data_IF_066218321750
#
_entry.id   IF_066218321750
#
_cell.length_a   1.000
_cell.length_b   1.000
_cell.length_c   1.000
_cell.angle_alpha   90.00
_cell.angle_beta   90.00
_cell.angle_gamma   90.00
#
_symmetry.space_group_name_H-M   'P 1'
#
loop_
_entity.id
_entity.type
_entity.pdbx_description
1 polymer ?
#
# COMPACT_ATOMS: atom_id res chain seq x y z
N UNK A 1 11.98 -32.71 1.56
CA UNK A 1 11.07 -32.20 0.87
C UNK A 1 10.43 -31.24 1.37
N UNK A 2 10.47 -29.73 1.42
CA UNK A 2 9.49 -28.76 1.90
C UNK A 2 8.24 -28.97 1.52
N UNK A 3 6.91 -29.47 2.20
CA UNK A 3 5.77 -29.42 1.24
C UNK A 3 5.68 -28.56 0.67
N UNK A 4 5.11 -28.21 -0.23
CA UNK A 4 4.55 -26.71 -1.04
C UNK A 4 3.38 -26.28 -0.58
N UNK A 5 3.29 -25.07 0.64
CA UNK A 5 2.02 -24.94 0.75
C UNK A 5 1.55 -23.39 0.14
N UNK A 6 0.59 -23.69 -0.92
CA UNK A 6 -0.14 -22.87 -2.14
C UNK A 6 -0.98 -21.78 -1.16
N UNK A 7 -0.84 -20.70 -1.55
CA UNK A 7 -1.94 -20.11 -0.96
C UNK A 7 -2.00 -18.54 -2.40
N UNK A 8 -3.55 -18.64 -2.70
CA UNK A 8 -3.94 -17.74 -3.56
C UNK A 8 -4.27 -16.66 -3.44
N UNK A 9 -3.79 -15.35 -3.90
CA UNK A 9 -3.87 -14.22 -3.22
C UNK A 9 -3.67 -12.88 -4.80
N UNK A 10 -4.58 -11.49 -4.41
CA UNK A 10 -5.10 -10.66 -5.01
C UNK A 10 -4.53 -9.70 -4.64
N UNK A 11 -4.49 -8.62 -5.45
CA UNK A 11 -4.20 -7.25 -5.51
C UNK A 11 -5.32 -6.35 -6.29
N UNK A 12 -5.85 -5.23 -6.16
CA UNK A 12 -5.95 -4.51 -7.00
C UNK A 12 -5.57 -3.27 -7.39
N UNK A 13 -5.94 -2.56 -8.45
CA UNK A 13 -6.39 -1.26 -8.92
C UNK A 13 -7.58 -0.61 -9.00
N UNK A 14 -8.11 0.14 -8.90
CA UNK A 14 -9.56 0.88 -9.18
C UNK A 14 -9.04 2.61 -8.91
N UNK A 15 -10.17 3.25 -9.84
CA UNK A 15 -10.50 4.59 -9.19
C UNK A 15 -11.17 4.78 -8.99
N UNK A 16 -10.94 5.48 -7.72
CA UNK A 16 -11.86 5.77 -6.30
C UNK A 16 -12.87 7.14 -6.73
N UNK A 17 -14.06 7.27 -6.10
CA UNK A 17 -14.41 8.80 -6.16
C UNK A 17 -14.16 9.41 -4.76
N UNK A 18 -13.73 10.54 -5.24
CA UNK A 18 -13.55 11.36 -4.01
C UNK A 18 -14.63 11.74 -3.40
N UNK A 19 -14.68 11.70 -2.21
CA UNK A 19 -15.51 11.54 -0.98
C UNK A 19 -17.24 10.71 -1.43
N UNK A 20 -16.71 10.05 -2.05
CA UNK A 20 -18.32 9.06 -2.26
C UNK A 20 -18.02 7.65 -2.35
N UNK A 21 -17.79 7.27 -0.81
CA UNK A 21 -17.51 6.12 0.08
C UNK A 21 -18.90 5.29 -0.60
N UNK A 22 -19.71 5.53 -0.70
CA UNK A 22 -20.60 4.45 -1.49
C UNK A 22 -20.40 3.56 -2.66
N UNK A 23 -19.92 4.56 -3.30
CA UNK A 23 -19.86 4.12 -4.82
C UNK A 23 -18.24 3.46 -4.62
N UNK A 24 -17.53 4.12 -4.07
CA UNK A 24 -15.97 2.65 -3.47
C UNK A 24 -16.08 1.74 -2.77
N UNK A 25 -17.21 1.50 -2.34
CA UNK A 25 -17.34 0.20 -1.24
C UNK A 25 -18.03 -0.58 -2.48
N UNK A 26 -18.87 -0.04 -3.50
CA UNK A 26 -20.08 -1.03 -4.25
C UNK A 26 -18.63 -1.24 -5.12
N UNK A 27 -17.65 -1.14 -5.63
CA UNK A 27 -16.61 -1.17 -6.62
C UNK A 27 -16.26 -2.61 -6.07
N UNK A 28 -15.68 -1.66 -4.02
CA UNK A 28 -14.94 -3.03 -3.65
C UNK A 28 -15.63 -4.16 -3.58
N UNK A 29 -17.02 -4.17 -3.32
CA UNK A 29 -17.79 -5.34 -3.59
C UNK A 29 -17.74 -5.72 -4.73
N UNK A 30 -17.81 -5.71 -5.61
CA UNK A 30 -17.44 -6.50 -7.19
C UNK A 30 -16.21 -6.87 -7.57
N UNK A 31 -14.91 -6.17 -6.75
CA UNK A 31 -13.96 -7.15 -6.76
C UNK A 31 -13.74 -8.41 -5.58
N UNK A 32 -14.31 -8.42 -4.87
CA UNK A 32 -14.71 -9.45 -3.52
C UNK A 32 -15.79 -10.47 -4.28
N UNK A 33 -16.30 -9.91 -4.42
CA UNK A 33 -17.56 -11.40 -5.19
C UNK A 33 -16.14 -12.08 -6.19
N UNK A 34 -16.02 -11.24 -7.43
CA UNK A 34 -14.36 -11.90 -8.49
C UNK A 34 -13.79 -12.71 -7.85
N UNK A 35 -12.92 -11.88 -6.53
CA UNK A 35 -12.24 -12.61 -5.72
C UNK A 35 -12.42 -13.85 -5.36
N UNK A 36 -13.93 -14.18 -4.99
CA UNK A 36 -14.43 -15.14 -4.30
C UNK A 36 -14.42 -16.44 -5.80
N UNK A 37 -15.09 -15.76 -6.79
CA UNK A 37 -15.04 -16.84 -7.74
C UNK A 37 -13.66 -17.73 -8.15
N UNK A 38 -12.64 -16.74 -8.01
CA UNK A 38 -11.10 -17.86 -8.55
C UNK A 38 -10.26 -18.29 -6.87
N UNK A 39 -11.45 -18.56 -5.82
CA UNK A 39 -11.40 -18.69 -4.90
C UNK A 39 -9.55 -17.63 -4.34
N UNK A 40 -10.00 -16.79 -3.96
CA UNK A 40 -8.66 -16.16 -3.60
C UNK A 40 -8.59 -16.05 -2.08
N UNK A 41 -7.45 -16.08 -1.12
CA UNK A 41 -7.52 -15.82 0.39
C UNK A 41 -6.91 -14.82 0.65
N UNK A 42 -6.24 -13.84 0.45
CA UNK A 42 -5.84 -12.91 0.51
C UNK A 42 -6.34 -11.83 -0.54
N UNK A 43 -6.76 -10.41 -0.60
CA UNK A 43 -7.13 -9.56 -1.35
C UNK A 43 -6.92 -7.85 -0.75
N UNK A 44 -6.05 -7.64 -1.30
CA UNK A 44 -5.50 -6.06 -1.23
C UNK A 44 -6.01 -4.88 -1.74
N UNK A 45 -6.58 -4.54 -1.05
CA UNK A 45 -7.37 -2.49 -1.63
C UNK A 45 -6.30 -1.71 -1.95
N UNK A 46 -6.47 -0.39 -2.52
CA UNK A 46 -5.24 0.49 -2.56
C UNK A 46 -5.69 1.17 -1.14
N UNK A 47 -4.48 2.08 -0.51
CA UNK A 47 -4.46 2.87 0.59
C UNK A 47 -5.88 4.20 0.04
N UNK A 48 -6.66 4.43 1.46
CA UNK A 48 -7.53 5.31 1.63
C UNK A 48 -8.64 5.48 0.53
N UNK A 49 -8.92 4.24 -0.20
CA UNK A 49 -9.47 3.60 -1.30
C UNK A 49 -11.14 4.11 -1.11
N UNK A 50 -11.71 3.72 0.40
CA UNK A 50 -13.20 3.90 0.47
C UNK A 50 -13.01 5.44 0.79
N UNK A 51 -12.68 6.43 0.67
CA UNK A 51 -12.53 7.91 1.49
C UNK A 51 -12.38 8.33 0.11
N UNK A 52 -11.58 7.83 -0.65
CA UNK A 52 -10.57 8.96 -1.40
C UNK A 52 -9.15 9.52 -1.19
N UNK A 53 -8.30 10.24 -1.92
CA UNK A 53 -7.75 10.40 -1.66
C UNK A 53 -6.85 12.10 -1.67
N UNK A 54 -6.61 12.32 -3.33
CA UNK A 54 -5.34 13.63 -3.18
C UNK A 54 -6.62 14.77 -3.01
N UNK A 55 -7.61 14.33 -2.71
CA UNK A 55 -8.95 16.12 -2.81
C UNK A 55 -8.74 16.07 -1.25
N UNK A 56 -8.61 15.41 -0.16
CA UNK A 56 -7.76 15.16 1.21
C UNK A 56 -7.20 16.49 1.21
N UNK A 57 -5.71 16.89 0.85
CA UNK A 57 -5.26 18.31 1.23
C UNK A 57 -5.57 19.52 0.79
N UNK A 58 -7.03 19.40 0.32
CA UNK A 58 -7.49 20.67 -0.03
C UNK A 58 -9.06 20.93 0.82
N UNK A 59 -9.11 20.19 1.96
CA UNK A 59 -10.30 20.03 2.58
C UNK A 59 -9.65 21.16 3.97
N UNK A 60 -10.81 21.47 4.70
CA UNK A 60 -10.64 21.63 5.64
C UNK A 60 -10.91 20.89 7.10
N UNK A 61 -9.71 20.78 7.92
CA UNK A 61 -9.73 19.80 8.97
C UNK A 61 -10.94 19.16 9.76
N UNK A 62 -12.41 19.85 9.40
CA UNK A 62 -13.56 19.83 9.90
C UNK A 62 -14.19 18.79 8.72
N UNK A 63 -13.86 18.98 7.06
CA UNK A 63 -14.06 18.60 6.27
C UNK A 63 -13.71 16.68 6.39
N UNK A 64 -12.20 16.61 6.66
CA UNK A 64 -11.55 15.66 6.80
C UNK A 64 -12.02 14.78 7.84
N UNK A 65 -12.35 15.30 9.10
CA UNK A 65 -12.90 14.83 9.79
C UNK A 65 -14.53 13.94 10.02
N UNK A 66 -14.97 15.12 8.81
CA UNK A 66 -16.63 14.45 8.82
C UNK A 66 -16.50 13.25 7.30
N UNK A 67 -15.03 12.93 6.93
CA UNK A 67 -15.06 11.75 6.17
C UNK A 67 -14.63 11.16 6.84
N UNK A 68 -13.94 10.57 8.00
CA UNK A 68 -13.69 9.83 8.94
C UNK A 68 -14.72 9.11 9.53
N UNK A 69 -14.33 7.47 9.59
CA UNK A 69 -15.02 6.83 10.30
C UNK A 69 -14.41 5.88 11.41
N UNK A 70 -14.72 5.87 12.81
CA UNK A 70 -14.17 4.94 13.72
C UNK A 70 -14.40 3.86 13.57
N UNK A 71 -13.24 2.94 13.11
CA UNK A 71 -13.45 1.68 12.96
C UNK A 71 -14.03 0.72 13.18
N UNK A 72 -14.37 0.24 14.53
CA UNK A 72 -15.46 -0.35 14.96
C UNK A 72 -16.71 -0.10 15.14
N UNK A 73 -17.25 0.79 14.65
CA UNK A 73 -18.80 1.71 14.14
C UNK A 73 -19.22 1.56 12.97
N UNK A 74 -17.77 1.50 11.77
CA UNK A 74 -17.84 2.02 10.27
C UNK A 74 -18.73 1.34 9.87
N UNK A 75 -19.79 1.90 9.12
CA UNK A 75 -20.59 1.27 8.04
C UNK A 75 -19.59 0.50 6.74
N UNK A 76 -18.74 1.43 6.48
CA UNK A 76 -17.84 0.77 5.52
C UNK A 76 -17.22 -0.54 5.71
N UNK A 77 -16.56 -0.60 6.70
CA UNK A 77 -15.89 -1.42 7.27
C UNK A 77 -16.59 -3.20 7.75
N UNK A 78 -17.73 -2.59 8.43
CA UNK A 78 -18.78 -3.40 8.33
C UNK A 78 -19.15 -4.62 7.74
N UNK A 79 -19.62 -3.93 6.35
CA UNK A 79 -19.95 -4.26 5.10
C UNK A 79 -18.39 -5.67 4.84
N UNK A 80 -17.44 -4.57 4.60
CA UNK A 80 -16.15 -5.87 4.25
C UNK A 80 -15.89 -6.63 5.20
N UNK A 81 -16.20 -6.62 6.06
CA UNK A 81 -15.80 -7.53 7.64
C UNK A 81 -17.01 -8.63 7.09
N UNK A 82 -17.86 -8.45 7.06
CA UNK A 82 -18.99 -9.05 6.66
C UNK A 82 -19.15 -10.35 5.72
N UNK A 83 -18.47 -9.55 4.49
CA UNK A 83 -17.62 -10.00 2.90
C UNK A 83 -16.42 -11.30 3.38
N UNK A 84 -15.80 -10.26 3.93
CA UNK A 84 -14.54 -11.70 4.74
C UNK A 84 -14.69 -12.52 4.99
N UNK A 85 -15.92 -12.70 6.03
CA UNK A 85 -16.22 -14.02 6.27
C UNK A 85 -17.19 -14.72 5.87
N UNK A 86 -17.92 -14.50 5.01
CA UNK A 86 -18.58 -14.81 4.24
C UNK A 86 -18.02 -15.93 2.80
N UNK A 87 -17.01 -14.94 2.39
CA UNK A 87 -15.81 -15.75 1.56
C UNK A 87 -14.79 -16.15 2.26
N UNK A 88 -14.77 -16.20 3.20
CA UNK A 88 -13.83 -17.09 3.78
C UNK A 88 -12.27 -16.16 3.93
N UNK A 89 -11.85 -15.18 3.30
CA UNK A 89 -11.13 -13.99 2.76
C UNK A 89 -10.61 -13.40 3.71
N UNK A 90 -8.79 -12.73 3.80
CA UNK A 90 -8.49 -11.66 4.53
C UNK A 90 -9.27 -10.86 3.23
N UNK A 91 -9.03 -9.62 3.50
CA UNK A 91 -9.91 -8.49 3.03
C UNK A 91 -9.01 -7.12 3.44
N UNK A 92 -8.07 -6.38 2.71
CA UNK A 92 -7.51 -4.83 3.28
C UNK A 92 -7.87 -4.11 2.89
N UNK A 93 -8.74 -3.12 2.94
CA UNK A 93 -9.07 -1.77 2.72
C UNK A 93 -8.47 -0.55 3.79
N UNK A 94 -8.54 0.63 2.56
CA UNK A 94 -8.24 1.97 3.43
C UNK A 94 -9.12 2.76 3.43
N UNK A 95 -8.86 3.67 4.49
CA UNK A 95 -9.69 4.59 5.12
C UNK A 95 -9.32 5.74 5.61
N UNK A 96 -9.81 6.83 6.23
CA UNK A 96 -9.34 7.47 7.21
C UNK A 96 -10.54 6.93 8.47
N UNK A 97 -9.65 7.07 9.23
CA UNK A 97 -10.00 6.40 10.66
C UNK A 97 -10.20 7.60 11.81
N UNK A 98 -11.02 7.76 12.63
CA UNK A 98 -11.10 8.43 13.80
C UNK A 98 -11.08 7.54 14.72
N UNK A 99 -9.99 7.70 15.45
CA UNK A 99 -9.64 7.11 16.50
C UNK A 99 -10.19 7.63 18.19
N UNK A 100 -10.59 6.93 19.02
CA UNK A 100 -11.40 7.12 20.17
C UNK A 100 -10.48 8.27 20.73
N UNK A 101 -9.47 8.24 20.47
CA UNK A 101 -9.29 9.70 21.16
C UNK A 101 -9.58 11.24 20.62
N UNK A 102 -10.36 11.07 19.14
CA UNK A 102 -10.38 12.04 18.29
C UNK A 102 -9.15 12.29 17.33
N UNK A 103 -8.24 11.94 17.26
CA UNK A 103 -6.89 11.90 16.06
C UNK A 103 -7.74 11.45 15.34
N UNK A 104 -7.00 11.60 13.57
CA UNK A 104 -7.56 11.34 12.26
C UNK A 104 -6.42 10.44 11.93
N UNK A 105 -6.54 9.19 11.09
CA UNK A 105 -5.32 8.25 10.46
C UNK A 105 -5.44 7.77 9.73
N UNK A 106 -4.69 8.10 8.65
CA UNK A 106 -4.34 7.21 6.93
C UNK A 106 -4.54 5.78 7.58
N UNK A 107 -5.81 4.95 7.81
CA UNK A 107 -5.56 3.56 8.63
C UNK A 107 -5.68 2.57 7.14
N UNK A 108 -5.54 1.65 7.39
CA UNK A 108 -5.50 0.01 6.46
C UNK A 108 -6.16 -1.12 7.40
N UNK A 109 -6.78 -1.07 6.63
CA UNK A 109 -8.00 -2.52 7.98
C UNK A 109 -7.81 -3.89 6.93
N UNK A 110 -7.46 -4.82 7.40
CA UNK A 110 -7.18 -5.99 7.18
C UNK A 110 -8.83 -6.78 8.31
N UNK A 111 -9.71 -7.10 7.37
CA UNK A 111 -10.57 -7.75 8.05
C UNK A 111 -10.22 -9.26 7.54
N UNK A 112 -10.30 -10.30 8.78
CA UNK A 112 -10.44 -11.69 8.93
C UNK A 112 -11.85 -12.39 8.64
N UNK A 113 -10.92 -13.76 7.96
CA UNK A 113 -12.30 -14.51 8.04
C UNK A 113 -13.07 -14.86 9.12
N UNK A 114 -12.51 -15.03 10.61
CA UNK A 114 -13.26 -15.09 11.52
C UNK A 114 -13.74 -14.12 12.14
N UNK A 115 -13.67 -12.88 11.36
CA UNK A 115 -14.65 -11.35 11.60
C UNK A 115 -13.25 -10.53 12.31
N UNK A 116 -12.57 -11.22 12.90
CA UNK A 116 -11.13 -10.03 13.44
C UNK A 116 -10.40 -8.78 12.83
N UNK A 117 -10.16 -8.00 13.15
CA UNK A 117 -9.80 -6.79 12.45
C UNK A 117 -8.45 -6.24 12.47
N UNK A 118 -7.46 -6.39 11.88
CA UNK A 118 -6.26 -5.58 12.69
C UNK A 118 -6.09 -3.88 11.40
N UNK A 119 -6.03 -3.13 12.56
CA UNK A 119 -5.46 -1.95 11.70
C UNK A 119 -4.25 -1.23 11.91
N UNK A 120 -3.72 -0.92 10.82
CA UNK A 120 -2.52 -0.60 10.71
C UNK A 120 -2.82 1.52 10.34
N UNK A 121 -2.19 1.99 10.93
CA UNK A 121 -2.30 3.53 10.76
C UNK A 121 -0.49 4.09 10.10
N UNK A 122 -0.86 4.76 8.88
CA UNK A 122 0.21 5.35 8.32
C UNK A 122 1.39 6.01 9.46
N UNK A 123 2.53 5.46 9.13
CA UNK A 123 3.61 5.82 9.78
C UNK A 123 4.31 7.15 9.41
N UNK A 124 3.95 7.53 8.23
CA UNK A 124 4.81 8.39 7.41
C UNK A 124 3.30 9.44 6.62
N UNK A 125 2.32 9.81 7.53
CA UNK A 125 1.29 10.90 7.20
C UNK A 125 1.84 11.89 6.65
N UNK A 126 0.79 12.39 5.49
CA UNK A 126 1.67 13.55 4.65
C UNK A 126 0.44 14.30 3.96
N UNK A 127 -0.88 13.55 4.23
CA UNK A 127 -1.81 14.30 3.41
C UNK A 127 -3.17 15.19 3.65
N UNK A 128 -2.92 15.36 5.11
CA UNK A 128 -3.49 16.58 5.52
C UNK A 128 -2.81 16.97 6.83
N UNK A 129 -2.60 18.13 7.36
CA UNK A 129 -1.83 18.77 9.08
C UNK A 129 -3.04 17.62 9.93
N UNK A 130 -4.65 17.61 9.61
CA UNK A 130 -4.91 16.89 10.44
C UNK A 130 -4.96 15.67 10.66
N UNK A 131 -4.65 14.65 9.72
CA UNK A 131 -3.98 13.24 9.95
C UNK A 131 -2.25 12.92 10.63
N UNK A 132 -2.66 12.43 11.59
CA UNK A 132 -1.44 12.37 12.54
C UNK A 132 -0.89 10.93 11.52
N UNK A 133 0.37 10.88 12.20
CA UNK A 133 0.99 9.52 11.90
C UNK A 133 0.84 8.74 12.92
N UNK A 134 1.03 7.07 12.64
CA UNK A 134 1.11 5.67 13.56
C UNK A 134 2.34 6.07 14.26
N UNK A 135 2.71 5.40 15.22
CA UNK A 135 3.41 5.07 15.99
C UNK A 135 3.33 3.26 16.33
N UNK A 136 2.76 2.40 15.34
CA UNK A 136 3.50 0.93 15.42
C UNK A 136 3.46 0.21 14.04
N UNK A 137 4.26 -0.75 14.00
CA UNK A 137 4.01 -1.76 13.08
C UNK A 137 2.87 -2.69 13.51
N UNK A 138 2.32 -3.38 12.44
CA UNK A 138 1.26 -4.35 12.43
C UNK A 138 1.37 -5.41 11.90
N UNK A 139 1.28 -6.70 12.22
CA UNK A 139 1.87 -7.96 11.85
C UNK A 139 0.91 -8.88 13.00
N UNK A 140 0.09 -9.84 11.82
CA UNK A 140 -0.87 -10.38 12.79
C UNK A 140 -0.54 -12.13 11.74
N UNK A 141 -0.99 -13.16 12.63
CA UNK A 141 -1.29 -14.53 12.29
C UNK A 141 -2.23 -14.27 11.32
N UNK A 142 -2.40 -15.38 10.30
CA UNK A 142 -3.39 -15.54 9.68
C UNK A 142 -3.72 -17.52 9.27
N UNK A 143 -4.88 -17.68 9.20
CA UNK A 143 -5.54 -19.09 9.41
C UNK A 143 -4.77 -20.05 8.54
N UNK A 144 -3.62 -19.50 7.48
CA UNK A 144 -3.13 -20.55 6.57
C UNK A 144 -1.79 -20.60 6.91
N UNK A 145 -1.25 -20.35 8.39
CA UNK A 145 -0.49 -20.48 8.79
C UNK A 145 0.91 -19.66 8.47
N UNK A 146 0.79 -18.36 7.73
CA UNK A 146 1.63 -17.45 7.72
C UNK A 146 1.38 -16.06 8.21
N UNK A 147 2.47 -15.22 8.42
CA UNK A 147 1.96 -13.64 9.31
C UNK A 147 2.01 -12.93 7.74
N UNK A 148 1.02 -11.54 8.11
CA UNK A 148 0.80 -10.99 7.28
C UNK A 148 1.12 -9.32 8.31
N UNK A 149 1.87 -8.61 7.37
CA UNK A 149 2.33 -7.25 7.47
C UNK A 149 1.96 -5.99 6.95
N UNK A 150 1.49 -5.06 6.99
CA UNK A 150 1.01 -3.96 6.57
C UNK A 150 1.87 -2.14 6.88
N UNK A 151 2.24 -2.03 5.49
CA UNK A 151 2.57 -1.25 5.37
C UNK A 151 2.26 0.01 4.52
N UNK A 152 1.56 1.36 4.83
CA UNK A 152 0.81 2.40 3.75
C UNK A 152 1.76 2.97 2.78
N UNK A 153 1.73 2.87 1.80
CA UNK A 153 2.70 4.17 0.50
C UNK A 153 4.06 4.35 0.88
N UNK A 154 3.93 5.91 1.72
CA UNK A 154 5.52 5.69 1.76
C UNK A 154 5.83 5.09 2.51
N UNK A 155 5.64 4.97 4.04
CA UNK A 155 6.39 3.60 4.83
C UNK A 155 6.77 2.29 3.91
N UNK A 156 6.77 2.20 2.90
CA UNK A 156 7.38 1.30 2.50
C UNK A 156 8.44 1.78 1.23
N UNK A 157 8.76 3.44 1.20
CA UNK A 157 10.00 3.38 0.63
C UNK A 157 10.97 3.43 1.35
N UNK A 158 11.03 3.25 3.09
CA UNK A 158 12.20 3.60 3.65
C UNK A 158 12.31 2.04 4.40
N UNK A 159 13.47 1.52 4.19
CA UNK A 159 14.01 0.18 4.42
C UNK A 159 13.93 0.00 5.30
N UNK A 160 14.06 0.35 6.86
CA UNK A 160 13.97 -0.03 7.70
C UNK A 160 12.65 -0.37 8.40
N UNK A 161 11.67 0.01 7.42
CA UNK A 161 10.16 0.21 8.33
C UNK A 161 9.77 -1.33 6.97
N UNK A 162 10.29 -1.58 5.94
CA UNK A 162 10.04 -3.35 5.63
C UNK A 162 11.09 -4.24 6.46
N UNK A 163 11.86 -3.95 6.85
CA UNK A 163 12.93 -4.85 7.83
C UNK A 163 12.37 -4.90 8.82
N UNK A 164 12.21 -4.05 9.73
CA UNK A 164 11.35 -4.39 10.68
C UNK A 164 9.91 -5.08 11.14
N UNK A 165 8.85 -4.67 9.90
CA UNK A 165 7.87 -5.26 9.36
C UNK A 165 8.31 -7.32 9.02
N UNK A 166 9.60 -7.01 8.76
CA UNK A 166 9.78 -8.36 8.56
C UNK A 166 10.69 -9.41 9.63
N UNK A 167 11.15 -8.30 10.61
CA UNK A 167 11.56 -9.01 11.67
C UNK A 167 10.79 -9.12 12.79
N UNK A 168 9.28 -8.97 12.99
CA UNK A 168 8.20 -8.90 13.62
C UNK A 168 7.52 -10.48 12.84
N UNK A 169 8.33 -10.86 11.88
CA UNK A 169 7.66 -12.39 11.27
C UNK A 169 6.64 -12.07 10.31
N UNK A 170 6.64 -10.93 9.65
CA UNK A 170 6.02 -10.61 8.34
C UNK A 170 6.61 -11.70 7.15
N UNK A 171 5.86 -12.42 6.53
CA UNK A 171 5.78 -13.50 5.14
C UNK A 171 5.16 -12.52 4.05
N UNK A 172 4.15 -12.08 4.26
CA UNK A 172 3.62 -11.37 2.89
C UNK A 172 3.29 -9.78 4.05
N UNK A 173 3.40 -9.04 2.37
CA UNK A 173 3.26 -7.67 2.99
C UNK A 173 2.31 -7.27 1.92
N UNK A 174 1.23 -6.44 2.74
CA UNK A 174 -0.03 -5.86 2.02
C UNK A 174 0.67 -4.23 1.92
N UNK A 175 0.83 -3.76 0.60
CA UNK A 175 1.08 -2.78 0.40
C UNK A 175 0.45 -2.00 -0.44
N UNK A 176 -0.62 -0.88 0.23
CA UNK A 176 -1.25 -0.21 -0.33
C UNK A 176 -0.83 1.10 -0.63
N UNK A 177 -1.03 1.68 -1.50
CA UNK A 177 -0.56 2.69 -2.15
C UNK A 177 -1.44 4.07 -3.28
N UNK A 178 -1.15 5.05 -3.45
CA UNK A 178 -1.78 5.93 -3.99
C UNK A 178 -0.94 6.71 -4.90
N UNK A 179 0.08 6.15 -5.24
CA UNK A 179 1.25 6.56 -6.04
C UNK A 179 0.66 6.82 -6.98
N UNK A 180 1.18 8.46 -7.64
CA UNK A 180 1.10 9.38 -8.96
C UNK A 180 2.00 9.87 -9.16
N UNK A 181 2.10 10.48 -10.52
CA UNK A 181 3.60 11.20 -10.37
C UNK A 181 3.23 12.65 -9.96
N UNK A 182 4.43 13.27 -9.13
CA UNK A 182 4.48 14.98 -8.71
C UNK A 182 5.63 15.44 -9.32
N UNK A 183 5.64 16.37 -8.75
CA UNK A 183 6.44 17.74 -9.70
C UNK A 183 7.53 17.49 -8.58
N UNK A 184 7.97 16.46 -8.63
CA UNK A 184 9.58 16.34 -7.57
C UNK A 184 10.77 17.10 -8.22
N UNK A 185 11.37 17.44 -7.45
CA UNK A 185 12.91 18.22 -7.94
C UNK A 185 13.85 17.63 -8.55
N UNK A 186 13.78 16.22 -8.08
CA UNK A 186 14.46 15.14 -8.40
C UNK A 186 14.54 14.65 -9.96
N UNK A 187 15.79 15.46 -10.59
CA UNK A 187 15.58 14.79 -12.09
C UNK A 187 15.20 13.91 -12.39
N UNK A 188 15.60 12.84 -11.84
CA UNK A 188 14.98 11.07 -11.83
C UNK A 188 14.17 11.13 -11.05
N UNK A 189 13.30 11.99 -10.27
CA UNK A 189 11.87 11.57 -10.01
C UNK A 189 10.87 11.37 -10.78
N UNK A 190 9.93 10.66 -10.42
CA UNK A 190 8.77 9.91 -10.75
C UNK A 190 8.18 11.61 -11.73
N UNK A 191 7.76 11.21 -12.78
CA UNK A 191 6.81 12.74 -13.33
C UNK A 191 5.18 12.62 -13.31
N UNK A 192 4.30 14.15 -13.23
CA UNK A 192 2.97 13.96 -12.98
C UNK A 192 2.56 12.84 -14.71
N UNK A 193 1.51 12.13 -15.09
CA UNK A 193 1.20 11.97 -16.13
C UNK A 193 -0.30 12.83 -16.06
N UNK A 194 -0.18 13.97 -17.83
CA UNK A 194 -1.18 14.58 -17.61
C UNK A 194 -2.02 14.08 -17.68
N UNK A 195 -3.20 14.94 -17.29
CA UNK A 195 -4.99 14.22 -16.77
C UNK A 195 -5.63 14.58 -18.04
N UNK A 196 -5.25 15.38 -19.48
CA UNK A 196 -5.44 15.00 -20.77
C UNK A 196 -5.19 13.80 -21.87
N UNK A 197 -3.70 13.24 -21.08
CA UNK A 197 -3.61 12.13 -21.49
C UNK A 197 -4.75 10.87 -20.94
N UNK A 198 -5.03 10.98 -19.28
CA UNK A 198 -6.03 10.04 -19.22
C UNK A 198 -7.48 10.30 -19.58
N UNK A 199 -7.92 11.67 -19.91
CA UNK A 199 -8.94 11.92 -20.65
C UNK A 199 -9.36 11.26 -21.37
N UNK A 200 -8.31 11.16 -22.71
CA UNK A 200 -7.90 10.61 -23.64
C UNK A 200 -7.70 9.16 -23.92
N UNK A 201 -7.39 8.58 -22.74
CA UNK A 201 -6.40 7.06 -22.73
C UNK A 201 -7.15 6.12 -23.69
N UNK A 202 -8.46 5.99 -24.16
CA UNK A 202 -8.88 5.60 -25.14
C UNK A 202 -8.30 6.14 -26.82
N UNK A 203 -8.50 6.81 -27.14
CA UNK A 203 -7.87 7.24 -28.47
C UNK A 203 -6.45 7.25 -28.02
N UNK A 204 -5.65 7.35 -27.27
CA UNK A 204 -4.34 7.73 -26.78
C UNK A 204 -4.08 6.63 -26.22
N UNK A 205 -4.37 5.36 -26.37
CA UNK A 205 -4.11 3.83 -25.95
C UNK A 205 -2.58 3.81 -25.58
N UNK A 206 -1.80 3.70 -26.94
CA UNK A 206 -0.08 3.95 -26.68
C UNK A 206 0.84 4.73 -26.06
N UNK A 207 0.29 5.35 -26.08
CA UNK A 207 0.97 6.98 -25.55
C UNK A 207 0.50 6.81 -23.87
N UNK A 208 -0.84 6.55 -22.84
CA UNK A 208 -0.71 5.93 -21.90
C UNK A 208 -0.37 4.74 -21.26
N UNK A 209 -0.24 3.81 -22.13
CA UNK A 209 0.32 2.19 -21.88
C UNK A 209 1.76 2.52 -21.81
N UNK A 210 2.33 3.37 -22.18
CA UNK A 210 4.05 4.07 -22.26
C UNK A 210 4.32 4.90 -21.16
N UNK A 211 3.49 5.82 -21.09
CA UNK A 211 3.25 6.28 -19.68
C UNK A 211 3.24 5.70 -17.91
N UNK A 212 2.26 4.96 -18.10
CA UNK A 212 1.98 3.84 -17.05
C UNK A 212 3.24 3.01 -16.92
N UNK A 213 3.74 2.09 -17.70
CA UNK A 213 4.85 1.62 -17.94
C UNK A 213 5.93 2.07 -17.59
N UNK A 214 6.58 3.14 -18.14
CA UNK A 214 7.67 4.11 -18.31
C UNK A 214 7.88 4.84 -16.35
N UNK A 215 8.61 5.62 -16.37
CA UNK A 215 9.35 6.71 -15.41
C UNK A 215 8.61 7.14 -14.56
N UNK A 216 7.29 7.85 -15.43
CA UNK A 216 5.86 7.91 -14.57
C UNK A 216 5.19 7.07 -14.07
N UNK A 217 5.06 5.30 -13.74
CA UNK A 217 4.68 4.87 -13.22
C UNK A 217 5.51 3.45 -13.04
N UNK A 218 5.40 2.87 -13.50
CA UNK A 218 6.27 1.04 -13.63
C UNK A 218 7.54 1.46 -13.55
N UNK A 219 8.50 1.95 -14.11
CA UNK A 219 10.02 2.21 -13.79
C UNK A 219 10.34 2.26 -12.62
N UNK A 220 9.70 3.47 -12.03
CA UNK A 220 9.78 4.07 -10.69
C UNK A 220 9.83 3.05 -9.42
N UNK A 221 8.61 2.33 -9.73
CA UNK A 221 8.37 1.27 -8.68
C UNK A 221 9.72 0.30 -8.80
N UNK A 222 10.22 -0.05 -9.91
CA UNK A 222 11.31 -1.08 -10.23
C UNK A 222 12.84 -0.73 -9.60
N UNK A 223 13.07 0.52 -9.11
CA UNK A 223 13.84 1.28 -8.83
C UNK A 223 14.23 0.59 -7.40
N UNK A 224 13.22 0.18 -6.49
CA UNK A 224 12.73 0.29 -5.09
C UNK A 224 11.93 -1.01 -4.65
N UNK A 225 10.77 -1.54 -5.10
CA UNK A 225 10.19 -2.33 -4.60
C UNK A 225 10.57 -3.99 -4.20
N UNK A 226 11.16 -4.21 -5.74
CA UNK A 226 11.38 -5.69 -6.02
C UNK A 226 12.59 -5.83 -4.76
N UNK A 227 13.66 -4.44 -4.72
CA UNK A 227 14.33 -4.88 -3.49
C UNK A 227 13.58 -4.98 -1.82
N UNK A 228 12.33 -4.32 -1.85
CA UNK A 228 11.67 -4.48 -0.16
C UNK A 228 11.35 -6.26 -0.06
N UNK A 229 10.91 -6.51 -1.12
CA UNK A 229 10.74 -8.38 -1.14
C UNK A 229 11.52 -9.08 -1.49
N UNK A 230 12.77 -8.80 -2.06
CA UNK A 230 14.37 -9.78 -2.13
C UNK A 230 14.87 -9.70 -1.15
N UNK A 231 15.38 -8.28 -0.31
CA UNK A 231 16.50 -7.88 0.98
C UNK A 231 15.71 -8.75 2.20
N UNK A 232 14.40 -8.88 1.74
CA UNK A 232 13.39 -9.38 3.12
C UNK A 232 12.89 -10.58 3.06
N UNK A 233 12.86 -10.95 1.90
CA UNK A 233 12.44 -12.46 1.72
C UNK A 233 11.18 -13.06 2.05
N UNK A 234 10.28 -11.67 0.93
CA UNK A 234 8.86 -11.77 1.84
C UNK A 234 7.61 -11.82 0.51
N UNK A 235 6.87 -12.27 0.51
CA UNK A 235 6.04 -11.85 -1.13
C UNK A 235 5.52 -10.14 -0.84
N UNK A 236 4.73 -9.32 -1.60
CA UNK A 236 4.53 -8.38 -1.72
C UNK A 236 3.16 -8.30 -2.63
N UNK A 237 2.14 -7.73 -1.88
CA UNK A 237 0.81 -7.38 -2.52
C UNK A 237 0.85 -6.03 -2.53
N UNK A 238 1.33 -5.04 -3.52
CA UNK A 238 1.27 -4.12 -3.83
C UNK A 238 0.13 -3.73 -4.45
N UNK A 239 -0.84 -2.99 -4.15
CA UNK A 239 -2.05 -2.42 -4.55
C UNK A 239 -2.24 -0.76 -4.80
N UNK A 240 -2.71 -0.03 -5.61
CA UNK A 240 -2.73 1.33 -6.22
C UNK A 240 -3.74 1.58 -6.53
N UNK A 241 -4.07 3.05 -6.49
CA UNK A 241 -4.44 3.82 -7.53
C UNK A 241 -4.79 3.87 -8.82
N UNK A 242 -5.96 3.88 -9.85
CA UNK A 242 -5.31 3.96 -10.95
C UNK A 242 -6.39 5.55 -11.66
N UNK A 243 -6.05 6.52 -12.21
CA UNK A 243 -6.83 7.06 -13.29
C UNK A 243 -6.85 8.55 -12.57
N UNK A 244 -7.55 9.51 -12.70
CA UNK A 244 -7.85 10.63 -12.06
C UNK A 244 -8.21 10.97 -10.85
N UNK A 245 -7.75 11.70 -9.66
CA UNK A 245 -7.76 11.00 -8.27
C UNK A 245 -7.03 12.86 -7.85
N UNK A 246 -8.56 13.82 -8.63
CA UNK A 246 -8.42 15.55 -8.17
C UNK A 246 -7.52 15.90 -9.42
N UNK A 247 -6.59 16.46 -9.13
CA UNK A 247 -5.44 17.20 -9.92
C UNK A 247 -4.06 16.44 -10.40
N UNK A 248 -3.81 15.18 -10.02
CA UNK A 248 -3.04 14.04 -10.18
C UNK A 248 -3.25 12.90 -11.09
N UNK A 249 -2.85 12.08 -12.17
CA UNK A 249 -3.46 10.61 -12.06
C UNK A 249 -2.65 9.75 -11.70
N UNK A 250 -3.31 9.08 -10.84
CA UNK A 250 -2.89 7.47 -9.93
C UNK A 250 -2.12 6.55 -10.96
N UNK A 251 -1.39 5.61 -10.83
CA UNK A 251 -0.51 5.19 -12.12
C UNK A 251 -0.88 3.76 -12.00
N UNK A 252 -1.78 3.17 -11.03
CA UNK A 252 -1.79 1.65 -11.12
C UNK A 252 -0.73 1.03 -11.49
N UNK A 253 -0.31 0.03 -12.05
CA UNK A 253 0.97 -0.90 -11.53
C UNK A 253 0.49 -1.87 -10.50
N UNK A 254 -0.81 -2.11 -10.16
CA UNK A 254 -0.77 -3.50 -9.10
C UNK A 254 -0.09 -4.63 -9.84
N UNK A 255 0.94 -5.55 -8.71
CA UNK A 255 1.84 -6.05 -8.69
C UNK A 255 1.78 -6.94 -7.69
N UNK A 256 2.25 -8.49 -7.98
CA UNK A 256 2.40 -9.47 -7.08
C UNK A 256 4.13 -9.61 -6.67
N UNK A 257 4.90 -9.73 -5.93
CA UNK A 257 6.07 -10.45 -5.93
C UNK A 257 6.30 -10.94 -4.92
N UNK A 258 7.40 -12.00 -5.42
CA UNK A 258 7.85 -12.88 -4.66
C UNK A 258 8.99 -12.76 -3.72
N UNK A 259 9.65 -13.48 -2.70
CA UNK A 259 10.42 -13.36 -2.11
C UNK A 259 11.94 -13.50 -2.45
N UNK A 260 12.07 -13.33 -3.69
CA UNK A 260 13.33 -13.19 -4.54
C UNK A 260 13.20 -11.33 -5.54
N UNK A 261 11.99 -11.31 -5.18
CA UNK A 261 11.59 -9.73 -5.98
C UNK A 261 11.61 -9.78 -7.28
N UNK A 262 10.55 -11.31 -7.68
CA UNK A 262 10.63 -11.34 -9.07
C UNK A 262 8.62 -10.77 -9.37
N UNK A 263 8.41 -10.26 -9.95
CA UNK A 263 7.25 -10.05 -10.29
C UNK A 263 6.47 -10.77 -11.00
N UNK A 264 5.52 -11.72 -10.49
CA UNK A 264 4.56 -13.41 -10.91
C UNK A 264 3.60 -12.97 -11.45
N UNK A 265 3.00 -11.84 -11.04
CA UNK A 265 1.84 -11.04 -11.74
C UNK A 265 1.73 -9.35 -11.71
N UNK A 266 1.21 -8.76 -12.77
CA UNK A 266 0.80 -7.55 -12.73
C UNK A 266 0.06 -6.93 -13.68
N UNK A 267 -0.53 -5.73 -13.70
CA UNK A 267 -1.19 -5.16 -14.64
C UNK A 267 -0.49 -3.92 -14.85
N UNK A 268 -0.42 -3.41 -16.29
CA UNK A 268 -0.32 -1.47 -16.95
C UNK A 268 -1.28 -1.61 -17.36
N UNK A 269 -2.74 -1.95 -17.47
CA UNK A 269 -3.89 -1.33 -18.20
C UNK A 269 -4.46 -0.06 -17.29
N UNK A 270 -4.47 0.80 -18.21
CA UNK A 270 -5.46 2.21 -17.63
C UNK A 270 -6.50 2.27 -17.36
N UNK A 271 -6.99 0.94 -16.59
CA UNK A 271 -8.32 0.49 -16.27
C UNK A 271 -8.57 0.16 -14.62
N UNK A 272 -9.52 0.00 -14.11
CA UNK A 272 -9.69 -1.19 -12.87
C UNK A 272 -9.76 -2.19 -13.52
N UNK A 273 -8.37 -3.09 -12.54
CA UNK A 273 -8.21 -4.30 -12.54
C UNK A 273 -7.81 -5.07 -11.40
N UNK A 274 -7.90 -6.41 -11.19
CA UNK A 274 -7.72 -7.46 -10.51
C UNK A 274 -6.52 -7.95 -10.89
N UNK A 275 -5.19 -8.52 -10.59
CA UNK A 275 -4.05 -9.25 -10.80
C UNK A 275 -4.10 -10.34 -9.44
N UNK A 276 -3.86 -11.86 -9.97
CA UNK A 276 -4.18 -12.69 -8.40
C UNK A 276 -2.87 -13.55 -8.89
N UNK A 277 -2.33 -14.47 -8.41
CA UNK A 277 -1.15 -15.24 -8.20
C UNK A 277 -1.05 -16.31 -6.74
N UNK A 278 -0.83 -17.55 -7.62
CA UNK A 278 -0.71 -18.28 -6.31
C UNK A 278 0.94 -18.19 -5.71
N UNK A 279 0.97 -18.13 -4.40
CA UNK A 279 1.80 -18.05 -3.78
C UNK A 279 2.24 -19.38 -2.77
N UNK A 280 3.46 -19.46 -3.29
CA UNK A 280 4.17 -20.78 -3.02
C UNK A 280 5.25 -20.88 -1.62
N UNK A 281 4.40 -20.62 -0.76
CA UNK A 281 5.22 -19.83 0.58
C UNK A 281 6.81 -20.99 1.19
N UNK A 282 6.63 -21.69 1.16
CA UNK A 282 7.74 -22.75 0.56
C UNK A 282 9.56 -22.36 -0.12
N UNK A 283 9.40 -21.02 -0.68
CA UNK A 283 10.41 -20.13 -1.32
C UNK A 283 10.75 -19.02 -0.16
N UNK A 284 9.83 -18.68 1.53
CA UNK A 284 10.13 -17.62 2.01
C UNK A 284 11.92 -18.76 2.78
N UNK A 285 11.43 -19.63 3.17
CA UNK A 285 12.88 -20.17 4.16
C UNK A 285 14.37 -20.31 3.44
N UNK A 286 13.90 -20.28 1.93
CA UNK A 286 14.88 -21.04 0.76
C UNK A 286 15.28 -19.49 0.21
N UNK A 287 15.02 -18.43 0.29
CA UNK A 287 15.21 -17.06 -0.24
C UNK A 287 16.68 -16.46 0.31
N UNK A 288 16.87 -15.98 -0.15
CA UNK A 288 18.20 -14.81 0.07
C UNK A 288 17.97 -14.04 0.88
N UNK A 289 17.00 -13.12 0.62
CA UNK A 289 16.76 -12.62 1.99
C UNK A 289 16.67 -13.14 3.39
N UNK A 290 16.03 -13.87 3.41
CA UNK A 290 15.97 -14.65 4.38
C UNK A 290 17.07 -15.01 5.63
N UNK A 291 17.91 -15.43 4.47
CA UNK A 291 19.61 -15.85 5.37
C UNK A 291 20.19 -14.82 5.48
N UNK A 292 20.20 -13.71 4.62
CA UNK A 292 20.33 -12.21 5.11
C UNK A 292 20.47 -12.08 6.34
N UNK A 293 18.90 -12.33 6.68
CA UNK A 293 18.74 -11.84 8.06
C UNK A 293 19.17 -12.17 9.14
N UNK A 294 19.30 -13.73 9.00
CA UNK A 294 19.95 -14.40 9.78
C UNK A 294 21.15 -14.08 10.33
N UNK A 295 22.14 -13.35 9.47
CA UNK A 295 23.71 -13.31 8.90
C UNK A 295 23.61 -11.64 9.86
N UNK A 296 22.68 -11.13 9.77
CA UNK A 296 22.73 -9.45 10.60
C UNK A 296 23.74 -9.59 12.18
N UNK A 297 24.31 -8.61 11.84
CA UNK A 297 24.90 -7.91 12.86
C UNK A 297 23.93 -6.57 13.54
N UNK A 298 23.12 -7.03 14.50
CA UNK A 298 22.18 -6.11 15.55
C UNK A 298 23.64 -4.74 16.44
N UNK A 299 24.56 -5.63 17.09
CA UNK A 299 25.74 -4.70 17.60
C UNK A 299 25.96 -4.17 16.44
N UNK A 300 26.19 -3.94 15.82
CA UNK A 300 26.39 -2.71 14.92
C UNK A 300 25.50 -1.71 13.96
N UNK A 301 23.99 -1.75 14.76
CA UNK A 301 23.07 -1.12 13.78
C UNK A 301 22.53 0.33 14.92
N UNK A 302 23.13 0.28 16.30
CA UNK A 302 22.64 1.16 16.55
C UNK A 302 22.59 2.79 16.30
N UNK A 303 23.59 3.41 15.65
CA UNK A 303 22.99 4.25 14.41
C UNK A 303 21.69 4.38 14.08
N UNK A 304 21.11 3.29 13.73
CA UNK A 304 19.84 3.30 12.69
C UNK A 304 18.96 4.11 13.85
N UNK A 305 18.94 4.03 15.15
CA UNK A 305 18.38 4.72 15.97
C UNK A 305 18.75 5.69 16.48
N UNK A 306 19.45 6.07 16.50
CA UNK A 306 20.32 7.37 16.81
C UNK A 306 19.71 8.83 16.04
N UNK A 307 19.10 9.56 16.66
CA UNK A 307 18.71 11.35 15.90
C UNK A 307 19.88 11.71 15.06
N UNK A 308 19.97 12.27 14.01
CA UNK A 308 21.25 12.32 13.33
C UNK A 308 20.92 14.43 13.35
N UNK A 309 19.73 14.46 13.55
CA UNK A 309 19.51 15.87 13.44
C UNK A 309 18.87 16.75 12.24
N UNK A 310 19.19 15.86 11.64
CA UNK A 310 17.78 16.40 9.88
C UNK A 310 17.12 15.94 9.69
N UNK A 311 16.41 14.87 10.82
CA UNK A 311 15.05 13.81 10.58
C UNK A 311 14.25 15.08 10.68
N UNK A 312 12.97 14.88 9.81
CA UNK A 312 11.61 15.80 9.58
C UNK A 312 10.37 14.73 10.02
N UNK A 313 9.51 15.38 10.44
CA UNK A 313 7.65 14.84 9.97
C UNK A 313 7.80 14.83 8.60
N UNK A 314 6.89 14.15 8.30
CA UNK A 314 6.35 13.43 6.77
C UNK A 314 6.17 14.69 5.84
N UNK A 315 5.59 15.70 6.64
CA UNK A 315 4.69 17.06 5.67
C UNK A 315 6.23 17.68 5.76
N UNK A 316 6.68 18.05 6.45
CA UNK A 316 8.31 18.64 5.86
C UNK A 316 9.08 18.06 5.42
N UNK A 317 9.33 16.70 5.58
CA UNK A 317 10.10 16.06 4.55
C UNK A 317 9.43 16.09 3.01
N UNK A 318 8.20 16.12 2.99
CA UNK A 318 7.80 15.73 1.22
C UNK A 318 7.51 16.99 0.57
N UNK A 319 7.00 18.38 1.02
CA UNK A 319 7.28 19.29 0.99
C UNK A 319 7.91 20.34 1.18
N UNK A 320 8.84 20.73 2.18
CA UNK A 320 9.83 21.21 2.41
C UNK A 320 10.96 22.04 0.94
N UNK A 321 11.20 23.29 0.67
CA UNK A 321 11.85 23.26 -0.26
C UNK A 321 13.83 23.28 0.41
N UNK A 322 14.02 23.22 1.62
CA UNK A 322 14.99 23.34 2.40
C UNK A 322 15.79 21.81 2.20
N UNK A 323 16.33 21.98 1.24
CA UNK A 323 17.07 20.26 1.82
C UNK A 323 18.34 20.56 2.69
N UNK A 324 18.07 19.17 3.83
CA UNK A 324 19.32 19.11 4.80
C UNK A 324 20.76 19.20 4.09
N UNK A 325 21.45 20.19 4.58
CA UNK A 325 22.95 19.85 4.00
C UNK A 325 23.65 18.68 4.88
N UNK A 326 23.71 17.56 4.15
CA UNK A 326 24.40 16.48 5.10
C UNK A 326 25.89 17.10 5.37
N UNK A 327 26.75 17.92 4.20
CA UNK A 327 28.22 18.09 4.76
C UNK A 327 28.41 18.88 5.72
N UNK A 328 27.80 19.42 6.94
CA UNK A 328 27.76 20.08 7.95
C UNK A 328 27.83 19.58 9.43
N UNK A 329 28.36 18.18 9.00
CA UNK A 329 28.68 17.36 10.33
C UNK A 329 30.44 17.53 10.43
#
# INVERSE_FOLDING_TARGET
VIESILITAATVQFQHQANNKQYNVWVIEKFIEQAALQNIKILAFPEMCITGYWHVPKLTAAQVKALAEPIESSPSIALVQALAMKHQMLIGVGLIEQANDGRLYNAYVACMPDGALHTHRKLHAFEHPAISSGDSYTVFDTPWGVKVGILICWDNNLVENVRATTLLGADILLAPHQTGGTHSRSPYGMKPIPLELWQQRTERKEEMTAAIRGINGREWLMRWLPARAHDNGLFILFSNGIGADDDEVRTGNAMILDPYGRIINETCQAADTMVSAELDLSLIPLSTGRRWIYGRRPDLYSILTQWQGYERDAISARFSDDIPNLKNK
#
